data_IF_458488536291
#
_entry.id   IF_458488536291
#
_cell.length_a   1.000
_cell.length_b   1.000
_cell.length_c   1.000
_cell.angle_alpha   90.00
_cell.angle_beta   90.00
_cell.angle_gamma   90.00
#
_symmetry.space_group_name_H-M   'P 1'
#
loop_
_entity.id
_entity.type
_entity.pdbx_description
1 polymer ?
#
# COMPACT_ATOMS: atom_id res chain seq x y z
N UNK A 1 -26.26 1.28 -22.21
CA UNK A 1 -25.94 -0.27 -22.01
C UNK A 1 -26.36 -0.48 -20.55
N UNK A 2 -26.69 -1.41 -20.38
CA UNK A 2 -27.08 -2.70 -19.25
C UNK A 2 -26.27 -2.77 -18.65
N UNK A 3 -26.83 -2.61 -16.89
CA UNK A 3 -25.62 -3.26 -16.00
C UNK A 3 -25.34 -4.61 -16.31
N UNK A 4 -26.13 -5.47 -17.12
CA UNK A 4 -25.60 -6.44 -16.98
C UNK A 4 -24.66 -7.22 -18.77
N UNK A 5 -24.56 -6.32 -19.27
CA UNK A 5 -23.77 -6.06 -20.20
C UNK A 5 -22.23 -6.75 -20.13
N UNK A 6 -21.47 -7.44 -20.94
CA UNK A 6 -20.18 -8.22 -20.20
C UNK A 6 -19.30 -6.97 -20.49
N UNK A 7 -19.66 -5.76 -20.51
CA UNK A 7 -18.01 -4.89 -20.79
C UNK A 7 -18.42 -4.37 -19.37
N UNK A 8 -19.57 -3.70 -18.82
CA UNK A 8 -20.08 -3.54 -17.56
C UNK A 8 -19.47 -4.39 -16.69
N UNK A 9 -19.93 -4.97 -16.46
CA UNK A 9 -19.68 -6.59 -15.81
C UNK A 9 -17.79 -6.64 -15.67
N UNK A 10 -17.44 -6.68 -16.63
CA UNK A 10 -15.54 -6.29 -16.57
C UNK A 10 -15.52 -5.43 -15.76
N UNK A 11 -16.25 -4.30 -16.11
CA UNK A 11 -15.40 -2.86 -15.34
C UNK A 11 -15.53 -3.40 -13.88
N UNK A 12 -16.73 -4.13 -13.34
CA UNK A 12 -17.03 -3.92 -11.97
C UNK A 12 -16.48 -4.93 -11.36
N UNK A 13 -15.59 -5.91 -11.79
CA UNK A 13 -14.74 -6.58 -11.00
C UNK A 13 -13.19 -5.91 -11.46
N UNK A 14 -12.95 -5.38 -12.66
CA UNK A 14 -11.72 -4.59 -12.00
C UNK A 14 -11.60 -3.29 -10.98
N UNK A 15 -12.89 -2.67 -10.46
CA UNK A 15 -13.05 -1.95 -9.26
C UNK A 15 -13.17 -2.84 -8.19
N UNK A 16 -13.62 -4.26 -8.14
CA UNK A 16 -13.94 -4.60 -7.13
C UNK A 16 -12.59 -5.01 -6.77
N UNK A 17 -11.28 -5.59 -7.44
CA UNK A 17 -9.96 -6.21 -7.57
C UNK A 17 -9.15 -4.92 -6.81
N UNK A 18 -9.29 -3.59 -7.63
CA UNK A 18 -8.98 -2.60 -7.02
C UNK A 18 -9.23 -2.42 -4.98
N UNK A 19 -10.51 -2.70 -5.26
CA UNK A 19 -11.09 -1.88 -3.70
C UNK A 19 -9.76 -2.82 -2.80
N UNK A 20 -10.10 -3.76 -3.34
CA UNK A 20 -9.78 -4.94 -2.04
C UNK A 20 -7.96 -4.84 -1.95
N UNK A 21 -7.33 -4.81 -2.80
CA UNK A 21 -5.85 -3.84 -3.00
C UNK A 21 -6.00 -2.83 -1.85
N UNK A 22 -6.51 -1.89 -2.23
CA UNK A 22 -6.61 -0.41 -1.44
C UNK A 22 -6.97 -0.79 -0.13
N UNK A 23 -8.37 -1.64 0.40
CA UNK A 23 -8.36 -2.27 1.95
C UNK A 23 -6.97 -2.70 2.11
N UNK A 24 -6.42 -3.69 2.20
CA UNK A 24 -5.06 -4.18 2.22
C UNK A 24 -3.97 -3.50 2.34
N UNK A 25 -4.01 -2.55 1.58
CA UNK A 25 -2.79 -1.39 2.07
C UNK A 25 -3.41 -0.25 2.72
N UNK A 26 -4.82 -0.02 3.16
CA UNK A 26 -5.23 0.73 4.26
C UNK A 26 -4.66 0.10 5.85
N UNK A 27 -4.56 -0.95 5.87
CA UNK A 27 -4.29 -2.36 7.10
C UNK A 27 -2.40 -1.94 7.32
N UNK A 28 -1.91 -1.84 6.12
CA UNK A 28 -0.05 -1.73 6.21
C UNK A 28 0.15 -0.18 6.45
N UNK A 29 -0.33 0.93 5.90
CA UNK A 29 0.31 1.82 6.10
C UNK A 29 0.18 2.84 7.65
N UNK A 30 0.76 3.15 7.99
CA UNK A 30 0.99 3.71 9.38
C UNK A 30 -0.86 4.91 8.97
N UNK A 31 -1.67 5.08 9.68
CA UNK A 31 -2.50 5.75 9.91
C UNK A 31 -3.42 5.49 8.71
N UNK A 32 -3.25 4.87 7.66
CA UNK A 32 -3.73 4.17 6.37
C UNK A 32 -5.20 4.29 6.18
N UNK A 33 -5.99 4.11 7.33
CA UNK A 33 -7.34 3.62 7.32
C UNK A 33 -8.14 5.50 8.19
N UNK A 34 -7.36 5.95 8.08
CA UNK A 34 -7.74 7.39 8.93
C UNK A 34 -7.76 8.52 7.86
N UNK A 35 -7.14 8.63 6.54
CA UNK A 35 -6.84 9.11 5.58
C UNK A 35 -7.55 9.12 4.06
N UNK A 36 -7.49 10.33 3.29
CA UNK A 36 -8.05 10.11 2.06
C UNK A 36 -7.15 9.06 0.83
N UNK A 37 -7.37 8.17 0.16
CA UNK A 37 -6.96 7.31 -0.76
C UNK A 37 -5.71 8.21 -1.61
N UNK A 38 -5.46 9.12 -1.79
CA UNK A 38 -4.54 10.20 -2.34
C UNK A 38 -3.59 9.92 -1.59
N UNK A 39 -3.41 10.31 -0.12
CA UNK A 39 -3.08 10.33 1.14
C UNK A 39 -1.75 9.31 1.25
N UNK A 40 -3.11 8.24 1.33
CA UNK A 40 -2.56 6.91 1.82
C UNK A 40 -1.52 6.68 0.70
N UNK A 41 -1.80 6.76 -0.63
CA UNK A 41 -0.89 5.96 -1.66
C UNK A 41 0.85 6.85 -1.18
N UNK A 42 0.08 8.46 -0.66
CA UNK A 42 1.52 9.05 -0.37
C UNK A 42 1.94 8.50 0.31
N UNK A 43 1.46 8.61 1.77
CA UNK A 43 1.99 7.93 2.69
C UNK A 43 2.71 6.35 2.56
N UNK A 44 2.05 5.74 1.51
CA UNK A 44 2.84 4.25 1.43
C UNK A 44 3.87 4.26 0.41
N UNK A 45 4.73 5.28 0.09
CA UNK A 45 5.73 5.86 -0.69
C UNK A 45 6.72 5.78 0.58
N UNK A 46 6.18 6.62 1.56
CA UNK A 46 6.80 7.39 2.62
C UNK A 46 7.55 6.20 3.76
N UNK A 47 5.88 5.37 3.68
CA UNK A 47 6.55 4.30 4.86
C UNK A 47 6.89 3.51 4.03
N UNK A 48 7.65 2.78 2.98
CA UNK A 48 8.57 1.60 2.02
C UNK A 48 9.54 2.58 2.04
N UNK A 49 10.08 3.85 1.95
CA UNK A 49 11.36 4.60 2.47
C UNK A 49 11.62 4.18 3.56
N UNK A 50 10.83 4.62 4.60
CA UNK A 50 11.26 4.35 6.11
C UNK A 50 11.56 2.81 6.88
N UNK A 51 11.05 2.45 5.99
CA UNK A 51 11.71 0.80 6.32
C UNK A 51 12.69 0.34 5.84
N UNK A 52 13.00 0.45 4.59
CA UNK A 52 14.01 0.13 3.48
C UNK A 52 15.11 1.37 4.51
N UNK A 53 15.14 2.30 5.14
CA UNK A 53 16.02 2.87 5.96
C UNK A 53 16.24 2.29 6.97
N UNK A 54 15.25 2.07 8.20
CA UNK A 54 15.10 1.02 8.93
C UNK A 54 16.09 -0.55 8.91
N UNK A 55 16.49 -0.95 7.82
CA UNK A 55 16.85 -2.38 7.59
C UNK A 55 18.09 -1.96 7.04
N UNK A 56 18.88 -0.43 6.12
CA UNK A 56 19.92 0.03 6.00
C UNK A 56 20.82 -0.07 7.80
N UNK A 57 19.83 0.61 8.13
CA UNK A 57 20.38 1.29 9.93
C UNK A 57 20.93 -0.23 10.65
N UNK A 58 19.76 -1.18 10.76
CA UNK A 58 20.00 -2.82 11.68
C UNK A 58 21.21 -3.54 10.80
N UNK A 59 21.03 -3.27 9.36
CA UNK A 59 22.24 -3.86 8.93
C UNK A 59 23.84 -3.11 9.45
N UNK A 60 23.81 -1.94 9.52
CA UNK A 60 24.79 -1.32 9.89
C UNK A 60 25.31 -1.48 11.58
N UNK A 61 24.37 -1.27 12.09
CA UNK A 61 24.41 -1.70 13.69
C UNK A 61 25.31 -3.03 13.90
N UNK A 62 24.78 -4.36 13.01
CA UNK A 62 24.86 -5.34 13.45
C UNK A 62 26.85 -5.55 12.52
N UNK A 63 27.02 -4.23 12.28
CA UNK A 63 28.59 -4.11 11.81
C UNK A 63 29.57 -3.08 12.53
N UNK A 64 28.64 -2.73 14.11
CA UNK A 64 29.63 -2.11 14.95
C UNK A 64 29.17 -3.04 15.99
N UNK A 65 28.23 -4.24 16.12
CA UNK A 65 28.31 -5.33 17.40
C UNK A 65 29.74 -6.25 16.79
N UNK A 66 30.62 -6.51 15.98
CA UNK A 66 31.47 -7.38 16.05
C UNK A 66 32.80 -6.70 15.21
N UNK A 67 33.07 -5.09 15.93
CA UNK A 67 34.26 -4.88 15.81
C UNK A 67 34.50 -3.88 17.26
#
# INVERSE_FOLDING_TARGET
GSATDPQSVYARHRREKINERLKTLQRLVPNGEQVDIVTMLEEAIHFVKFLEFQLELLRSDDRWMFA
#
